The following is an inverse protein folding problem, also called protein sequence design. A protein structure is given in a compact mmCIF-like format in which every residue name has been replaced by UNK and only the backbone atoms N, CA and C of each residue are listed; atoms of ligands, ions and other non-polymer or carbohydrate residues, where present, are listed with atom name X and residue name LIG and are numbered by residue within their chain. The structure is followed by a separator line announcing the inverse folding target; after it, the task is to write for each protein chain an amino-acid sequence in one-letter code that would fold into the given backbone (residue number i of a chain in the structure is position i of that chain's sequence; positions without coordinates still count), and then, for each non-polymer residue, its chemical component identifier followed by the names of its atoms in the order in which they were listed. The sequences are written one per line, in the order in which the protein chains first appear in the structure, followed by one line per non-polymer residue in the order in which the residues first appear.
data_IF_008075705538
#
_entry.id   IF_008075705538
#
_cell.length_a   1.000
_cell.length_b   1.000
_cell.length_c   1.000
_cell.angle_alpha   90.00
_cell.angle_beta   90.00
_cell.angle_gamma   90.00
#
_symmetry.space_group_name_H-M   'P 1'
#
loop_
_entity.id
_entity.type
_entity.pdbx_description
1 polymer ?
#
# COMPACT_ATOMS: atom_id res chain seq x y z
N UNK A 1 -8.78 -13.43 -25.55
CA UNK A 1 -8.68 -12.69 -24.61
C UNK A 1 -9.45 -11.11 -25.27
N UNK A 2 -10.28 -9.98 -24.80
CA UNK A 2 -10.05 -8.78 -25.31
C UNK A 2 -8.53 -7.84 -25.45
N UNK A 3 -8.49 -7.53 -26.06
CA UNK A 3 -6.88 -6.97 -26.28
C UNK A 3 -7.65 -5.68 -24.98
N UNK A 4 -6.04 -5.38 -24.28
CA UNK A 4 -5.68 -3.82 -23.57
C UNK A 4 -6.23 -2.71 -24.49
N UNK A 5 -6.94 -1.92 -23.98
CA UNK A 5 -7.17 -0.81 -24.60
C UNK A 5 -5.86 0.57 -24.60
N UNK A 6 -4.93 0.11 -24.86
CA UNK A 6 -3.60 0.57 -24.58
C UNK A 6 -3.20 1.91 -25.31
N UNK A 7 -3.94 1.72 -26.54
CA UNK A 7 -4.21 2.74 -27.54
C UNK A 7 -4.93 4.21 -27.31
N UNK A 8 -5.65 4.16 -26.00
CA UNK A 8 -6.28 5.26 -25.64
C UNK A 8 -5.92 6.49 -25.31
N UNK A 9 -6.50 7.33 -25.74
CA UNK A 9 -5.44 8.55 -25.74
C UNK A 9 -5.51 9.03 -23.68
N UNK A 10 -3.53 9.43 -23.30
CA UNK A 10 -3.84 9.98 -22.26
C UNK A 10 -4.17 11.29 -22.33
N UNK A 11 -4.79 11.69 -20.89
CA UNK A 11 -5.04 12.40 -20.67
C UNK A 11 -3.83 13.30 -19.68
N UNK A 12 -3.50 14.39 -20.49
CA UNK A 12 -1.73 14.94 -19.97
C UNK A 12 -1.89 15.95 -18.69
N UNK A 13 -3.34 16.25 -18.32
CA UNK A 13 -3.75 17.27 -17.51
C UNK A 13 -3.73 16.49 -16.08
N UNK A 14 -4.56 15.26 -16.10
CA UNK A 14 -4.42 13.99 -14.95
C UNK A 14 -3.17 13.21 -14.54
N UNK A 15 -2.12 13.39 -15.74
CA UNK A 15 -0.78 12.76 -16.22
C UNK A 15 -0.13 13.92 -15.15
N UNK A 16 -0.05 14.88 -15.51
CA UNK A 16 0.58 16.09 -14.77
C UNK A 16 -0.22 16.10 -13.21
N UNK A 17 -1.51 15.98 -12.76
CA UNK A 17 -1.68 16.21 -11.70
C UNK A 17 -1.30 15.28 -10.94
N UNK A 18 -1.28 14.11 -11.31
CA UNK A 18 -0.68 12.83 -10.77
C UNK A 18 0.87 12.80 -10.56
N UNK A 19 1.37 13.43 -11.47
CA UNK A 19 2.98 13.48 -11.16
C UNK A 19 3.27 14.50 -10.29
N UNK A 20 2.97 16.08 -10.76
CA UNK A 20 3.30 16.81 -9.44
C UNK A 20 2.70 17.03 -8.67
N UNK A 21 0.82 16.49 -8.10
CA UNK A 21 0.35 16.25 -7.19
C UNK A 21 1.18 15.43 -5.94
N UNK A 22 1.28 13.93 -6.38
CA UNK A 22 1.95 13.07 -5.33
C UNK A 22 3.21 13.16 -5.50
N UNK A 23 3.85 14.10 -6.19
CA UNK A 23 5.39 14.31 -5.63
C UNK A 23 5.44 15.47 -4.59
N UNK A 24 4.33 16.50 -4.87
CA UNK A 24 4.37 17.56 -3.67
C UNK A 24 3.79 16.60 -2.39
N UNK A 25 2.99 15.73 -2.44
CA UNK A 25 2.92 15.02 -1.56
C UNK A 25 3.85 14.24 -0.75
N UNK A 26 4.85 13.45 -1.46
CA UNK A 26 6.07 12.82 -1.34
C UNK A 26 7.04 13.92 -0.22
N UNK A 27 7.15 14.99 -1.06
CA UNK A 27 7.78 15.77 -0.33
C UNK A 27 7.33 16.70 1.19
N UNK A 28 6.21 16.44 0.82
CA UNK A 28 5.11 17.16 2.64
C UNK A 28 5.31 15.71 3.48
N UNK A 29 5.64 14.39 2.93
CA UNK A 29 5.19 13.16 3.60
C UNK A 29 6.85 13.00 4.14
N UNK A 30 7.96 13.17 3.28
CA UNK A 30 9.40 12.90 4.33
C UNK A 30 9.66 13.96 5.01
N UNK A 31 9.04 15.62 4.65
CA UNK A 31 9.37 16.65 5.44
C UNK A 31 9.02 16.20 6.75
N UNK A 32 7.78 15.61 7.10
CA UNK A 32 6.81 14.77 8.43
C UNK A 32 7.70 14.15 9.30
N UNK A 33 8.31 12.69 7.75
CA UNK A 33 8.82 11.75 8.12
C UNK A 33 10.65 12.33 9.05
N UNK A 34 11.44 12.95 8.31
CA UNK A 34 12.25 13.28 9.20
C UNK A 34 12.07 14.46 10.42
N UNK A 35 11.60 15.43 10.26
CA UNK A 35 10.63 15.68 12.20
C UNK A 35 10.53 14.90 13.10
N UNK A 36 9.92 13.82 12.64
CA UNK A 36 9.42 12.71 13.36
C UNK A 36 10.54 12.12 13.87
N UNK A 37 11.52 11.54 12.66
CA UNK A 37 12.26 11.02 12.65
C UNK A 37 13.65 11.81 13.61
N UNK A 38 14.03 12.64 13.58
CA UNK A 38 14.49 13.77 13.95
C UNK A 38 14.34 13.94 15.82
N UNK A 39 12.90 14.22 16.06
CA UNK A 39 12.49 14.21 17.45
C UNK A 39 12.81 12.31 18.26
N UNK A 40 12.69 11.45 17.11
CA UNK A 40 12.27 10.03 17.61
C UNK A 40 14.23 9.73 17.86
N UNK A 41 15.01 10.24 17.04
CA UNK A 41 16.63 9.86 16.65
C UNK A 41 16.11 8.75 16.18
N UNK A 42 15.74 8.39 15.07
CA UNK A 42 15.37 7.36 14.12
C UNK A 42 15.17 7.78 13.10
N UNK A 43 15.95 7.03 11.88
CA UNK A 43 15.47 7.31 10.55
C UNK A 43 14.16 6.25 9.92
N UNK A 44 13.31 5.93 10.98
CA UNK A 44 12.61 4.91 10.53
C UNK A 44 11.53 5.51 9.89
N UNK A 45 11.12 6.39 9.69
CA UNK A 45 9.90 6.14 8.95
C UNK A 45 10.00 6.81 8.09
N UNK A 46 11.55 8.10 7.74
CA UNK A 46 11.78 7.84 6.58
C UNK A 46 12.24 6.81 5.68
N UNK A 47 13.00 5.71 5.85
CA UNK A 47 13.02 4.33 5.44
C UNK A 47 11.46 3.75 4.88
N UNK A 48 10.25 3.71 5.65
CA UNK A 48 9.00 3.46 5.89
C UNK A 48 8.67 4.03 4.15
N UNK A 49 8.96 5.45 4.65
CA UNK A 49 8.56 5.97 2.97
C UNK A 49 9.03 5.37 2.29
N UNK A 50 10.28 5.73 2.22
CA UNK A 50 11.41 5.04 0.73
C UNK A 50 10.99 3.55 0.51
N UNK A 51 10.58 2.54 1.26
CA UNK A 51 10.34 1.53 0.96
C UNK A 51 9.26 1.13 0.15
N UNK A 52 8.45 2.30 0.77
CA UNK A 52 6.75 2.73 0.02
C UNK A 52 7.27 3.19 -1.65
N UNK A 53 7.81 3.59 -1.35
CA UNK A 53 8.54 4.75 -3.11
C UNK A 53 9.43 3.46 -3.79
N UNK A 54 10.48 2.46 -3.14
CA UNK A 54 10.99 0.71 -3.74
C UNK A 54 9.88 0.18 -4.54
N UNK A 55 8.76 0.38 -3.40
CA UNK A 55 7.33 -0.64 -3.74
C UNK A 55 7.19 -0.51 -5.56
N UNK A 56 6.90 0.41 -5.81
CA UNK A 56 6.61 1.15 -7.36
C UNK A 56 7.38 -0.13 -8.98
N UNK A 57 8.46 -0.57 -8.28
CA UNK A 57 9.12 -1.31 -8.98
C UNK A 57 8.51 -3.12 -9.01
N UNK A 58 7.57 -3.32 -7.93
CA UNK A 58 6.95 -4.45 -8.07
C UNK A 58 5.30 -3.97 -8.53
N UNK A 59 5.04 -2.82 -9.25
CA UNK A 59 3.99 -2.98 -9.35
C UNK A 59 3.67 -3.30 -10.93
N UNK A 60 4.71 -4.34 -11.91
CA UNK A 60 3.91 -4.29 -12.85
C UNK A 60 3.60 -6.07 -13.06
N UNK A 61 3.59 -6.59 -11.76
CA UNK A 61 3.01 -8.27 -11.47
C UNK A 61 1.32 -7.68 -10.84
N UNK A 62 1.40 -6.66 -10.13
CA UNK A 62 0.01 -6.12 -9.89
C UNK A 62 -0.98 -5.70 -10.60
N UNK A 63 -0.04 -4.95 -11.42
CA UNK A 63 -1.25 -4.29 -12.69
C UNK A 63 -1.20 -6.05 -13.82
N UNK A 64 -0.88 -6.49 -13.94
CA UNK A 64 -1.02 -8.02 -14.55
C UNK A 64 -2.55 -8.60 -13.89
N UNK A 65 -2.13 -9.50 -12.52
CA UNK A 65 -2.89 -10.03 -12.17
C UNK A 65 -4.31 -9.41 -11.57
N UNK A 66 -4.70 -7.62 -11.57
CA UNK A 66 -5.78 -7.12 -11.08
C UNK A 66 -5.97 -6.40 -12.49
N UNK A 67 -5.44 -6.69 -13.84
CA UNK A 67 -5.81 -5.86 -15.40
C UNK A 67 -5.93 -4.65 -14.97
N UNK A 68 -4.91 -4.15 -14.50
CA UNK A 68 -4.38 -2.02 -14.35
C UNK A 68 -3.42 -2.10 -15.95
N UNK A 69 -4.22 -1.12 -15.88
CA UNK A 69 -3.35 -0.60 -17.57
C UNK A 69 -3.43 0.37 -18.01
N UNK A 70 -2.19 1.17 -18.00
CA UNK A 70 -1.55 2.68 -18.17
C UNK A 70 -1.91 3.16 -19.56
N UNK A 71 -3.13 4.23 -19.86
CA UNK A 71 -2.66 4.43 -21.56
C UNK A 71 -1.16 5.22 -21.57
N UNK A 72 -0.74 5.03 -23.03
CA UNK A 72 0.44 5.20 -23.27
C UNK A 72 1.08 6.01 -24.43
N UNK A 73 0.21 6.84 -25.01
CA UNK A 73 0.61 7.56 -26.18
C UNK A 73 0.66 9.20 -25.43
N UNK A 74 1.59 9.82 -25.06
CA UNK A 74 1.89 10.48 -24.71
C UNK A 74 2.63 10.48 -23.35
N UNK A 75 3.13 9.03 -22.52
CA UNK A 75 2.85 8.80 -20.66
C UNK A 75 4.50 9.22 -20.96
N UNK A 76 4.21 10.21 -19.36
CA UNK A 76 5.92 9.84 -19.22
C UNK A 76 6.11 8.63 -18.78
N UNK A 77 7.01 8.04 -19.17
CA UNK A 77 7.64 6.48 -18.75
C UNK A 77 8.82 6.29 -18.06
N UNK A 78 8.84 5.59 -16.43
CA UNK A 78 9.87 5.56 -16.27
C UNK A 78 10.74 4.00 -16.20
N UNK A 79 9.85 3.42 -16.37
CA UNK A 79 10.40 2.05 -17.40
C UNK A 79 9.49 1.27 -17.64
N UNK A 80 10.05 0.49 -17.95
CA UNK A 80 8.87 -1.21 -18.21
C UNK A 80 9.40 -2.47 -18.16
N UNK A 81 8.20 -3.02 -17.93
CA UNK A 81 8.23 -4.79 -17.23
C UNK A 81 7.37 -5.71 -17.72
N UNK A 82 7.21 -6.78 -18.03
CA UNK A 82 6.38 -7.29 -18.64
C UNK A 82 5.68 -7.14 -19.76
N UNK A 83 6.05 -5.64 -20.70
CA UNK A 83 5.39 -5.35 -21.45
C UNK A 83 4.29 -4.27 -20.98
N UNK A 84 4.44 -3.88 -19.81
CA UNK A 84 3.55 -2.34 -19.33
C UNK A 84 4.52 -1.45 -18.89
N UNK A 85 4.40 -0.44 -19.45
CA UNK A 85 5.24 0.86 -19.33
C UNK A 85 4.25 1.36 -17.95
N UNK A 86 5.30 1.40 -16.97
CA UNK A 86 4.83 2.27 -15.68
C UNK A 86 5.03 3.65 -16.21
N UNK A 87 4.62 4.21 -15.53
CA UNK A 87 4.20 5.77 -15.35
C UNK A 87 5.38 6.78 -14.39
N UNK A 88 6.01 7.13 -14.56
CA UNK A 88 6.85 8.31 -13.47
C UNK A 88 6.27 8.51 -12.10
N UNK A 89 5.20 8.57 -12.34
CA UNK A 89 4.21 8.96 -10.63
C UNK A 89 4.22 7.66 -10.27
N UNK A 90 4.33 6.50 -10.19
CA UNK A 90 4.06 5.03 -10.16
C UNK A 90 4.85 5.23 -8.82
N UNK A 91 6.41 5.38 -8.16
CA UNK A 91 6.75 5.59 -6.83
C UNK A 91 6.09 6.79 -6.41
N UNK A 92 5.91 8.32 -6.54
CA UNK A 92 5.17 8.83 -6.04
C UNK A 92 3.71 8.83 -5.27
N UNK A 93 3.12 8.15 -6.13
CA UNK A 93 1.85 7.09 -6.29
C UNK A 93 1.93 6.29 -4.92
N UNK A 94 3.09 5.13 -5.07
CA UNK A 94 3.61 4.34 -4.02
C UNK A 94 3.69 4.89 -2.57
N UNK A 95 3.74 6.14 -2.44
CA UNK A 95 4.10 7.38 -1.17
C UNK A 95 3.35 7.43 -0.94
N UNK A 96 2.25 8.11 -1.88
CA UNK A 96 0.73 8.40 -1.35
C UNK A 96 -0.25 7.69 -0.93
N UNK A 97 -0.34 6.49 -1.41
CA UNK A 97 -1.50 5.53 -1.25
C UNK A 97 -0.97 5.01 0.24
N UNK A 98 0.48 4.08 0.26
CA UNK A 98 1.10 3.29 0.93
C UNK A 98 1.69 3.81 2.12
N UNK A 99 3.12 4.68 1.61
CA UNK A 99 4.18 4.96 2.34
C UNK A 99 3.57 5.82 3.42
N UNK A 100 2.73 6.79 3.26
CA UNK A 100 2.50 8.19 4.20
C UNK A 100 1.31 7.79 5.05
N UNK A 101 0.49 6.57 5.00
CA UNK A 101 -0.55 6.20 6.01
C UNK A 101 0.29 5.17 6.73
N UNK A 102 0.84 4.58 6.21
CA UNK A 102 1.86 3.51 6.65
C UNK A 102 3.23 4.41 7.88
N UNK A 103 3.73 5.45 7.69
CA UNK A 103 4.04 6.05 8.24
C UNK A 103 3.74 6.80 9.28
N UNK A 104 2.47 7.09 8.97
CA UNK A 104 1.26 7.67 10.27
C UNK A 104 0.85 6.70 11.47
N UNK A 105 0.63 5.51 10.50
CA UNK A 105 0.13 3.92 11.60
C UNK A 105 1.44 3.86 12.58
N UNK A 106 2.28 3.51 11.93
CA UNK A 106 3.60 3.33 12.52
C UNK A 106 4.37 4.30 14.24
N UNK A 107 3.79 5.39 13.23
CA UNK A 107 3.97 6.51 14.75
C UNK A 107 2.55 6.44 15.54
N UNK A 108 1.58 6.24 15.56
CA UNK A 108 0.39 5.82 16.31
C UNK A 108 0.64 5.17 17.36
N UNK A 109 1.15 3.50 16.81
CA UNK A 109 1.99 2.45 17.14
C UNK A 109 2.65 2.71 18.62
N UNK A 110 3.80 3.67 17.97
CA UNK A 110 4.26 4.02 19.13
C UNK A 110 3.70 4.75 20.50
N UNK A 111 2.58 5.28 20.68
CA UNK A 111 1.83 6.11 21.20
C UNK A 111 1.05 4.82 21.75
N UNK A 112 0.92 3.59 21.33
CA UNK A 112 0.00 3.06 22.16
C UNK A 112 -1.64 2.86 21.36
N UNK A 113 -1.37 2.54 20.34
CA UNK A 113 -2.45 2.67 19.86
C UNK A 113 -3.53 1.13 19.60
N UNK A 114 -4.57 1.61 19.48
CA UNK A 114 -5.68 0.20 19.65
C UNK A 114 -6.26 -0.59 18.80
N UNK A 115 -7.15 -1.74 18.82
CA UNK A 115 -7.02 -2.51 17.37
C UNK A 115 -8.40 -1.29 16.84
N UNK A 116 -9.42 -0.67 17.77
CA UNK A 116 -10.06 -0.03 17.33
C UNK A 116 -9.83 1.30 16.43
N UNK A 117 -8.52 1.50 16.56
CA UNK A 117 -7.92 2.50 15.71
C UNK A 117 -6.97 2.14 14.71
N UNK A 118 -6.87 1.16 14.28
CA UNK A 118 -6.37 0.22 12.99
C UNK A 118 -7.76 -0.28 12.31
N UNK A 119 -8.08 -0.49 12.82
CA UNK A 119 -9.71 -0.33 11.89
C UNK A 119 -10.20 0.87 11.42
N UNK A 120 -10.19 2.15 12.04
CA UNK A 120 -9.93 3.28 11.89
C UNK A 120 -9.41 3.79 10.68
N UNK A 121 -8.15 3.52 10.78
CA UNK A 121 -7.20 3.61 9.84
C UNK A 121 -6.99 2.75 8.74
N UNK A 122 -7.45 1.49 8.53
CA UNK A 122 -7.92 0.87 7.61
C UNK A 122 -9.27 1.71 6.69
N UNK A 123 -9.93 2.09 7.29
CA UNK A 123 -10.86 2.62 6.57
C UNK A 123 -10.73 4.02 6.00
N UNK A 124 -9.56 4.69 6.47
CA UNK A 124 -8.95 5.84 6.14
C UNK A 124 -8.20 5.42 4.88
N UNK A 125 -7.85 4.78 4.88
CA UNK A 125 -6.49 3.93 3.91
C UNK A 125 -7.46 3.75 2.69
N UNK A 126 -8.89 2.77 3.00
CA UNK A 126 -9.26 2.68 1.48
C UNK A 126 -10.26 4.06 0.95
N UNK A 127 -10.79 5.01 2.06
CA UNK A 127 -10.60 6.29 1.33
C UNK A 127 -10.26 7.14 0.30
N UNK A 128 -9.19 6.92 0.98
CA UNK A 128 -7.63 7.36 0.22
C UNK A 128 -6.97 6.94 -1.18
N UNK A 129 -6.94 5.17 -1.15
CA UNK A 129 -6.82 4.80 -2.08
C UNK A 129 -8.48 4.83 -2.88
N UNK A 130 -9.71 5.02 -2.84
CA UNK A 130 -10.60 4.60 -3.42
C UNK A 130 -10.43 6.50 -4.45
N UNK A 131 -10.43 7.67 -3.34
CA UNK A 131 -9.81 8.97 -3.85
C UNK A 131 -8.78 9.12 -5.13
N UNK A 132 -7.18 8.42 -4.73
CA UNK A 132 -6.33 8.29 -5.81
C UNK A 132 -6.58 8.25 -7.05
N UNK A 133 -7.53 6.81 -6.80
CA UNK A 133 -7.82 5.79 -8.00
C UNK A 133 -8.52 6.22 -9.15
N UNK A 134 -10.16 6.97 -8.46
CA UNK A 134 -10.99 7.09 -9.02
C UNK A 134 -10.81 8.44 -10.08
N UNK A 135 -9.58 9.60 -9.00
CA UNK A 135 -9.31 10.57 -9.87
C UNK A 135 -8.43 10.17 -10.80
N UNK A 136 -7.42 9.07 -11.27
CA UNK A 136 -6.93 8.57 -11.97
C UNK A 136 -7.74 7.89 -12.81
N UNK A 137 -8.23 6.83 -13.02
CA UNK A 137 -9.11 6.77 -13.82
C UNK A 137 -10.31 7.59 -14.31
N UNK A 138 -11.18 8.34 -13.90
CA UNK A 138 -12.08 9.09 -14.69
C UNK A 138 -11.50 10.53 -15.22
N UNK A 139 -10.14 10.68 -14.48
CA UNK A 139 -9.46 11.33 -15.16
C UNK A 139 -9.06 11.47 -16.71
N UNK A 140 -9.08 9.72 -16.96
CA UNK A 140 -8.26 9.00 -18.23
C UNK A 140 -6.96 9.27 -18.19
N UNK A 141 -6.15 8.18 -17.04
CA UNK A 141 -4.93 7.78 -16.85
C UNK A 141 -4.47 6.91 -17.07
N UNK A 142 -5.35 5.62 -16.65
CA UNK A 142 -5.11 4.42 -16.37
C UNK A 142 -6.81 3.70 -16.49
N UNK A 143 -6.90 2.53 -16.53
CA UNK A 143 -7.93 1.74 -16.13
C UNK A 143 -7.54 0.52 -16.03
N UNK A 144 -9.14 -0.22 -14.90
CA UNK A 144 -8.61 -1.65 -14.35
C UNK A 144 -9.94 -1.71 -15.59
N UNK A 145 -9.16 -2.82 -16.75
CA UNK A 145 -10.30 -3.19 -17.83
C UNK A 145 -10.39 -4.42 -17.74
N UNK A 146 -10.42 -5.51 -16.77
CA UNK A 146 -11.06 -6.88 -16.15
C UNK A 146 -12.41 -6.44 -16.45
N UNK A 147 -13.11 -8.07 -16.25
CA UNK A 147 -14.61 -8.06 -15.85
C UNK A 147 -14.61 -7.76 -14.06
N UNK A 148 -14.12 -6.86 -13.42
CA UNK A 148 -14.32 -6.82 -12.28
C UNK A 148 -15.93 -6.06 -11.71
N UNK A 149 -15.87 -7.10 -10.49
CA UNK A 149 -17.29 -6.18 -9.84
C UNK A 149 -17.93 -5.71 -8.85
N UNK A 150 -18.17 -4.93 -8.55
CA UNK A 150 -18.32 -3.91 -7.69
C UNK A 150 -17.72 -2.57 -7.82
N UNK A 151 -17.70 -2.28 -9.15
CA UNK A 151 -17.11 -0.63 -9.50
C UNK A 151 -17.44 0.73 -9.19
N UNK A 152 -17.23 1.12 -8.76
CA UNK A 152 -17.72 2.59 -8.06
C UNK A 152 -16.65 3.95 -8.61
N UNK A 153 -17.24 4.34 -9.73
CA UNK A 153 -16.90 5.66 -10.53
C UNK A 153 -15.68 4.53 -11.34
N UNK A 154 -16.25 3.72 -11.95
CA UNK A 154 -15.35 2.31 -12.45
C UNK A 154 -13.99 1.80 -11.48
N UNK A 155 -13.95 2.45 -10.73
CA UNK A 155 -12.69 1.91 -9.57
C UNK A 155 -13.44 0.23 -9.04
N UNK A 156 -12.34 -0.78 -8.72
CA UNK A 156 -13.31 -2.06 -8.07
C UNK A 156 -13.11 -2.18 -6.90
N UNK A 157 -13.92 -1.59 -6.08
CA UNK A 157 -13.68 -1.94 -4.55
C UNK A 157 -13.09 -2.94 -4.02
N UNK A 158 -13.20 -4.12 -3.98
CA UNK A 158 -11.85 -4.97 -3.55
C UNK A 158 -10.71 -4.56 -3.53
N UNK A 159 -10.09 -3.98 -4.84
CA UNK A 159 -8.55 -3.40 -4.59
C UNK A 159 -8.20 -2.63 -3.60
N UNK A 160 -9.13 -1.56 -3.80
CA UNK A 160 -8.68 -0.79 -1.78
C UNK A 160 -9.35 -1.38 -0.64
N UNK A 161 -9.57 -2.26 -0.72
CA UNK A 161 -9.54 -3.25 0.34
C UNK A 161 -8.32 -3.93 0.27
N UNK A 162 -7.55 -4.63 -0.75
CA UNK A 162 -6.79 -5.05 -0.53
C UNK A 162 -5.25 -4.30 -0.44
N UNK A 163 -5.21 -3.23 -0.85
CA UNK A 163 -4.55 -2.01 -0.83
C UNK A 163 -4.48 -1.87 1.08
N UNK A 164 -5.80 -1.73 1.43
CA UNK A 164 -5.95 -1.27 2.63
C UNK A 164 -5.15 -2.30 3.45
N UNK A 165 -5.40 -3.56 3.21
CA UNK A 165 -4.73 -4.44 4.29
C UNK A 165 -3.68 -4.64 3.76
N UNK A 166 -2.73 -4.43 2.63
CA UNK A 166 -1.46 -4.10 2.22
C UNK A 166 -0.43 -2.98 3.40
N UNK A 167 -1.37 -1.72 3.55
CA UNK A 167 -1.02 -0.80 4.44
C UNK A 167 -0.95 -1.29 5.69
N UNK A 168 -2.26 -1.98 5.94
CA UNK A 168 -2.18 -2.52 7.62
C UNK A 168 -0.94 -3.57 8.15
N UNK A 169 -0.93 -4.38 6.90
CA UNK A 169 0.08 -5.42 7.66
C UNK A 169 1.57 -5.15 7.32
N UNK A 170 1.68 -4.17 6.41
CA UNK A 170 3.16 -3.30 6.08
C UNK A 170 3.23 -2.46 7.78
N UNK A 171 2.46 -2.03 8.00
CA UNK A 171 2.54 -0.92 9.04
C UNK A 171 2.81 -1.50 10.83
N UNK A 172 2.33 -2.93 10.34
CA UNK A 172 2.37 -3.73 11.48
C UNK A 172 3.70 -4.30 12.06
N UNK A 173 3.94 -4.79 10.81
CA UNK A 173 5.09 -5.79 10.30
C UNK A 173 6.33 -4.56 10.69
N UNK A 174 6.53 -3.68 9.81
CA UNK A 174 7.20 -2.38 10.30
C UNK A 174 7.48 -2.38 11.58
N UNK A 175 6.79 -1.63 12.50
CA UNK A 175 6.32 -1.35 13.95
C UNK A 175 7.09 -2.79 15.36
N UNK A 176 6.86 -3.92 14.49
CA UNK A 176 7.23 -5.08 14.76
C UNK A 176 8.83 -5.08 15.12
N UNK A 177 9.62 -5.06 13.71
CA UNK A 177 10.15 -5.11 13.26
C UNK A 177 11.28 -3.62 13.82
N UNK A 178 10.68 -2.61 14.06
CA UNK A 178 11.12 -1.45 14.75
C UNK A 178 11.26 -1.89 16.84
N UNK A 179 10.29 -2.44 17.28
CA UNK A 179 10.16 -2.78 18.13
C UNK A 179 11.51 -3.88 18.72
N UNK A 180 11.35 -4.30 17.83
CA UNK A 180 12.88 -5.82 17.70
C UNK A 180 13.77 -5.41 17.34
N UNK A 181 14.08 -4.16 16.81
CA UNK A 181 15.39 -3.96 16.21
C UNK A 181 16.39 -3.14 16.97
N UNK A 182 17.57 -4.14 17.30
CA UNK A 182 18.72 -3.75 18.19
C UNK A 182 19.75 -2.71 17.63
N UNK A 183 19.46 -2.73 16.30
CA UNK A 183 20.38 -1.90 15.48
C UNK A 183 19.86 -1.06 14.32
N UNK A 184 20.28 0.02 14.13
CA UNK A 184 19.98 0.62 13.25
C UNK A 184 19.58 0.03 11.63
N UNK A 185 20.57 -0.74 11.18
CA UNK A 185 20.99 -1.44 10.29
C UNK A 185 19.80 -2.59 10.57
N UNK A 186 18.94 -2.97 10.98
CA UNK A 186 18.27 -3.71 10.91
C UNK A 186 16.97 -3.04 10.31
N UNK A 187 16.75 -1.92 10.41
CA UNK A 187 15.34 -1.12 10.06
C UNK A 187 15.47 -1.21 8.57
N UNK A 188 16.52 -1.38 7.93
CA UNK A 188 16.45 -1.25 6.40
C UNK A 188 15.82 -2.92 5.96
N UNK A 189 15.27 -3.88 6.58
CA UNK A 189 14.36 -4.90 6.81
C UNK A 189 12.89 -3.97 6.02
N UNK A 190 12.39 -3.02 6.78
CA UNK A 190 11.45 -2.89 6.03
C UNK A 190 11.33 -2.06 4.17
N UNK A 191 12.17 -2.31 3.58
CA UNK A 191 12.59 -3.11 2.45
C UNK A 191 12.13 -3.51 1.57
N UNK A 192 12.90 -5.27 2.62
CA UNK A 192 11.93 -6.50 2.17
C UNK A 192 10.61 -6.42 2.99
N UNK A 193 10.34 -6.03 3.72
CA UNK A 193 8.81 -6.60 4.47
C UNK A 193 7.83 -5.87 3.21
N UNK A 194 8.31 -4.56 2.71
CA UNK A 194 7.04 -3.65 1.62
C UNK A 194 6.59 -5.35 0.93
N UNK A 195 7.52 -5.31 -0.08
CA UNK A 195 6.70 -5.81 -1.23
C UNK A 195 6.83 -7.17 -0.76
N UNK A 196 7.54 -7.77 0.60
CA UNK A 196 6.24 -9.17 0.64
C UNK A 196 4.82 -8.63 1.27
N UNK A 197 4.61 -7.78 1.98
CA UNK A 197 3.38 -7.72 2.64
C UNK A 197 2.68 -7.55 1.23
N UNK A 198 2.94 -6.46 0.56
CA UNK A 198 2.52 -6.43 -1.02
C UNK A 198 1.85 -7.16 -1.61
N UNK A 199 2.50 -8.23 -1.87
CA UNK A 199 2.14 -9.61 -2.62
C UNK A 199 1.64 -10.36 -1.21
N UNK A 200 1.80 -10.19 -0.45
CA UNK A 200 0.79 -11.00 0.51
C UNK A 200 -0.82 -10.93 0.53
N UNK A 201 -0.71 -9.40 0.92
CA UNK A 201 -2.16 -8.67 0.72
C UNK A 201 -2.83 -8.98 -0.90
N UNK A 202 -2.28 -8.30 -2.10
CA UNK A 202 -2.65 -8.33 -3.25
C UNK A 202 -2.84 -9.54 -3.93
N UNK A 203 -1.80 -10.56 -3.82
CA UNK A 203 -1.76 -11.54 -4.62
C UNK A 203 -2.27 -12.71 -3.73
N UNK A 204 -1.83 -13.06 -2.39
CA UNK A 204 -2.33 -13.81 -0.98
C UNK A 204 -3.53 -13.69 -0.76
N UNK A 205 -4.30 -12.70 -0.51
CA UNK A 205 -5.69 -12.11 -0.62
C UNK A 205 -6.56 -12.10 -1.58
N UNK A 206 -5.80 -11.60 -2.69
CA UNK A 206 -6.65 -11.67 -4.12
C UNK A 206 -6.44 -12.23 -4.83
N UNK A 207 -5.70 -13.75 -4.16
CA UNK A 207 -5.71 -14.83 -5.43
C UNK A 207 -7.11 -15.13 -5.96
N UNK A 208 -8.07 -15.15 -5.23
CA UNK A 208 -9.61 -15.64 -5.60
C UNK A 208 -9.72 -15.05 -7.49
N UNK A 209 -9.85 -13.75 -6.81
CA UNK A 209 -10.14 -12.74 -7.93
C UNK A 209 -9.35 -12.71 -9.29
N UNK A 210 -7.79 -12.96 -8.68
CA UNK A 210 -6.93 -12.73 -9.91
C UNK A 210 -6.92 -14.19 -10.80
N UNK A 211 -7.45 -15.23 -10.17
CA UNK A 211 -7.48 -16.23 -10.92
C UNK A 211 -8.55 -16.45 -11.96
N UNK A 212 -10.09 -15.83 -11.14
CA UNK A 212 -11.01 -16.02 -12.29
C UNK A 212 -11.28 -14.78 -13.00
N UNK A 213 -10.98 -13.40 -12.83
CA UNK A 213 -9.85 -12.47 -14.47
C UNK A 213 -10.01 -13.13 -15.06
N UNK A 214 -8.98 -14.30 -14.64
CA UNK A 214 -7.92 -14.61 -15.91
C UNK A 214 -8.22 -16.04 -16.75
N UNK A 215 -9.45 -16.44 -16.04
CA UNK A 215 -9.79 -17.19 -16.44
C UNK A 215 -10.95 -17.43 -18.00
N UNK A 216 -10.65 -17.56 -19.12
CA UNK A 216 -11.16 -17.75 -20.41
C UNK A 216 -12.64 -17.45 -20.69
N UNK A 217 -13.35 -18.05 -19.98
CA UNK A 217 -14.94 -18.26 -19.86
C UNK A 217 -15.70 -18.25 -18.41
N UNK A 218 -15.45 -17.02 -17.31
CA UNK A 218 -15.49 -17.76 -15.96
C UNK A 218 -17.10 -17.46 -15.88
N UNK A 219 -18.11 -18.53 -15.32
CA UNK A 219 -19.56 -18.09 -15.12
C UNK A 219 -19.58 -16.89 -14.63
N UNK A 220 -20.91 -16.28 -15.14
CA UNK A 220 -20.81 -14.85 -14.75
C UNK A 220 -21.13 -14.56 -13.29
N UNK A 221 -21.71 -15.65 -12.29
CA UNK A 221 -21.66 -15.65 -10.57
C UNK A 221 -20.60 -15.60 -9.98
N UNK A 222 -19.62 -16.59 -10.93
CA UNK A 222 -18.09 -16.27 -10.45
C UNK A 222 -17.34 -15.55 -10.32
N UNK A 223 -17.12 -14.27 -10.98
CA UNK A 223 -16.41 -12.92 -10.51
C UNK A 223 -17.16 -12.44 -9.03
N UNK A 224 -18.26 -12.06 -9.12
CA UNK A 224 -18.66 -11.63 -8.36
C UNK A 224 -18.44 -12.55 -6.93
N UNK A 225 -18.88 -13.56 -6.71
CA UNK A 225 -18.44 -14.71 -6.05
C UNK A 225 -16.67 -14.45 -4.90
N UNK A 226 -15.49 -14.49 -6.11
CA UNK A 226 -14.44 -14.61 -5.98
C UNK A 226 -13.68 -12.87 -5.82
N UNK A 227 -14.64 -12.19 -5.88
CA UNK A 227 -14.34 -10.81 -5.20
C UNK A 227 -14.97 -10.70 -3.74
N UNK A 228 -15.95 -11.00 -3.22
CA UNK A 228 -16.40 -11.06 -2.49
C UNK A 228 -15.33 -12.46 -1.05
N UNK A 229 -14.50 -13.47 -1.49
CA UNK A 229 -14.02 -14.03 -1.29
C UNK A 229 -12.61 -12.99 -0.86
N UNK A 230 -12.16 -12.50 -1.78
CA UNK A 230 -10.83 -11.61 -1.40
C UNK A 230 -11.44 -10.74 -0.73
N UNK A 231 -12.45 -9.96 -0.55
CA UNK A 231 -12.94 -9.24 0.20
C UNK A 231 -12.24 -9.44 1.75
N UNK A 232 -13.16 -10.58 1.78
CA UNK A 232 -13.10 -11.68 3.13
C UNK A 232 -11.67 -12.55 3.57
N UNK A 233 -11.14 -12.69 2.72
CA UNK A 233 -9.18 -13.01 2.95
C UNK A 233 -8.43 -11.41 3.27
N UNK A 234 -8.45 -10.62 2.77
CA UNK A 234 -8.37 -8.87 2.85
C UNK A 234 -8.95 -8.34 4.28
N UNK A 235 -10.33 -8.50 4.90
CA UNK A 235 -10.66 -8.40 6.16
C UNK A 235 -9.47 -9.45 7.06
N UNK A 236 -9.69 -10.31 7.05
CA UNK A 236 -9.14 -11.10 7.95
C UNK A 236 -7.26 -10.88 8.05
N UNK A 237 -6.98 -10.33 7.14
CA UNK A 237 -5.14 -10.01 7.25
C UNK A 237 -5.30 -8.75 8.30
N UNK A 238 -6.40 -7.75 7.93
CA UNK A 238 -6.11 -6.81 8.62
C UNK A 238 -6.84 -7.05 10.21
N UNK A 239 -7.85 -8.01 10.54
CA UNK A 239 -8.02 -8.76 11.60
C UNK A 239 -7.03 -9.01 12.23
N UNK A 240 -6.16 -9.99 11.88
CA UNK A 240 -4.95 -10.86 12.16
C UNK A 240 -3.06 -10.19 12.75
N UNK A 241 -3.31 -8.64 11.69
CA UNK A 241 -2.53 -7.69 12.16
C UNK A 241 -2.87 -6.84 13.06
N UNK A 242 -4.70 -6.43 13.33
CA UNK A 242 -4.69 -6.24 14.68
C UNK A 242 -4.38 -6.85 16.14
N UNK A 243 -4.30 -8.29 16.12
CA UNK A 243 -3.98 -9.19 16.51
C UNK A 243 -2.04 -8.92 16.94
N UNK A 244 -1.71 -8.59 16.06
CA UNK A 244 0.24 -8.48 16.35
C UNK A 244 0.24 -7.08 16.59
N UNK A 245 -0.16 -6.31 16.64
CA UNK A 245 0.07 -4.82 17.58
C UNK A 245 0.73 -5.22 18.88
N UNK A 246 2.29 -4.62 18.22
CA UNK A 246 3.01 -4.36 19.70
C UNK A 246 2.37 -3.98 20.69
N UNK A 247 2.52 -4.81 21.86
CA UNK A 247 2.48 -4.23 23.16
C UNK A 247 3.20 -3.39 23.76
N UNK A 248 2.66 -2.07 23.98
CA UNK A 248 3.49 -1.36 24.51
C UNK A 248 4.47 -1.63 25.93
N UNK A 249 5.70 -1.53 25.66
CA UNK A 249 6.56 -1.88 26.32
C UNK A 249 6.40 -1.66 27.80
N UNK A 250 6.11 -2.50 28.66
CA UNK A 250 5.79 -2.13 29.89
C UNK A 250 6.74 -1.46 30.51
N UNK A 251 6.44 -0.12 31.28
CA UNK A 251 7.58 1.28 32.22
C UNK A 251 9.13 0.31 32.39
N UNK A 252 9.91 0.22 31.62
CA UNK A 252 11.20 -0.63 31.81
C UNK A 252 11.30 -0.38 33.55
N UNK A 253 11.08 -1.35 34.28
CA UNK A 253 11.00 -1.37 35.77
C UNK A 253 12.43 -0.90 35.86
N UNK A 254 12.29 0.28 37.04
CA UNK A 254 13.71 1.11 37.55
C UNK A 254 14.66 -0.07 37.87
N UNK A 255 15.63 0.58 37.30
CA UNK A 255 17.06 -0.39 37.66
C UNK A 255 17.56 0.37 38.53
N UNK A 256 16.88 0.83 39.93
CA UNK A 256 17.11 1.45 41.15
C UNK A 256 17.21 0.48 42.32
N UNK A 257 17.83 -0.79 41.79
CA UNK A 257 16.93 -2.14 43.20
C UNK A 257 18.21 -3.10 43.60
N UNK A 258 19.09 -2.96 42.57
CA UNK A 258 20.52 -3.11 43.10
C UNK A 258 21.59 -2.60 43.91
N UNK A 259 21.26 -2.77 45.28
CA UNK A 259 22.92 -1.71 45.35
C UNK A 259 23.93 -2.47 45.51
N UNK A 260 24.62 -1.31 45.60
CA UNK A 260 26.15 -1.18 45.61
C UNK A 260 26.13 -1.64 47.11
N UNK A 261 26.40 -2.87 47.51
CA UNK A 261 27.35 -3.25 48.73
C UNK A 261 28.95 -2.93 48.55
N UNK A 262 29.02 -1.98 49.34
CA UNK A 262 30.57 -1.55 49.68
C UNK A 262 31.82 -1.60 48.60
#
# INVERSE_FOLDING_TARGET
MPMPPVDHPLNLTTQAVLVFGSYAIWAIALLVAIIAGLRQRTPFFVLVIMAAAFGGLFEPLYDEGLMLWFYTPGQWTAYTAFGIPQPWWVYSGYVTLYGTTAAMICHQITKGMTRGMLYRWAGIELACSCAFEMIGINGGAYEYWGPHAFRVLDYPIVIGILESAQVICFSVAAAQLRQRATSPLQLWGVFALFPATFYMANFGAGAPVIVVLHTAQPAPWLIPAATLLSIGFALLLIRFAAELLPVPAQAALPLDGLGRVR
#
